data_IF_780551010680
#
_entry.id   IF_780551010680
#
_cell.length_a   1.000
_cell.length_b   1.000
_cell.length_c   1.000
_cell.angle_alpha   90.00
_cell.angle_beta   90.00
_cell.angle_gamma   90.00
#
_symmetry.space_group_name_H-M   'P 1'
#
loop_
_entity.id
_entity.type
_entity.pdbx_description
1 polymer ?
#
# COMPACT_ATOMS: atom_id res chain seq x y z
N UNK A 1 -11.33 -2.88 3.31
CA UNK A 1 -11.76 -2.04 1.96
C UNK A 1 -10.52 -2.25 0.99
N UNK A 2 -10.98 -2.77 -0.60
CA UNK A 2 -9.93 -3.21 -1.20
C UNK A 2 -8.82 -2.51 -2.07
N UNK A 3 -7.45 -3.03 -2.27
CA UNK A 3 -6.58 -2.41 -2.37
C UNK A 3 -6.38 -1.78 -3.70
N UNK A 4 -7.66 -1.72 -4.31
CA UNK A 4 -8.55 -1.61 -5.33
C UNK A 4 -8.55 0.42 -5.49
N UNK A 5 -8.71 0.28 -4.17
CA UNK A 5 -9.03 1.36 -4.12
C UNK A 5 -7.73 2.40 -3.61
N UNK A 6 -6.84 2.30 -4.04
CA UNK A 6 -5.65 2.69 -3.68
C UNK A 6 -5.24 3.06 -5.33
N UNK A 7 -5.43 2.37 -6.24
CA UNK A 7 -5.12 2.63 -7.64
C UNK A 7 -3.69 2.14 -7.60
N UNK A 8 -3.07 1.08 -7.23
CA UNK A 8 -2.18 1.10 -7.46
C UNK A 8 -1.58 0.26 -8.73
N UNK A 9 -0.60 0.06 -9.62
CA UNK A 9 0.02 -0.41 -10.49
C UNK A 9 -1.08 -1.87 -10.25
N UNK A 10 -0.85 -2.81 -11.30
CA UNK A 10 -1.18 -4.10 -11.33
C UNK A 10 0.17 -4.67 -10.17
N UNK A 11 1.42 -4.39 -11.01
CA UNK A 11 2.02 -5.42 -10.32
C UNK A 11 2.50 -4.83 -8.85
N UNK A 12 1.84 -3.48 -8.56
CA UNK A 12 2.01 -3.46 -6.86
C UNK A 12 0.76 -4.48 -6.35
N UNK A 13 -0.35 -4.36 -6.89
CA UNK A 13 -1.28 -5.12 -6.21
C UNK A 13 -0.89 -6.76 -6.38
N UNK A 14 -0.25 -7.00 -7.50
CA UNK A 14 0.11 -8.64 -6.99
C UNK A 14 1.05 -9.02 -6.24
N UNK A 15 2.03 -8.03 -5.91
CA UNK A 15 2.58 -8.22 -5.32
C UNK A 15 2.11 -8.19 -3.77
N UNK A 16 1.09 -7.20 -3.48
CA UNK A 16 1.17 -7.31 -1.91
C UNK A 16 0.33 -9.03 -1.90
N UNK A 17 -0.59 -8.79 -2.84
CA UNK A 17 -1.46 -10.44 -3.07
C UNK A 17 -0.84 -11.30 -2.52
N UNK A 18 0.48 -11.53 -3.30
CA UNK A 18 1.54 -12.63 -3.02
C UNK A 18 2.23 -12.48 -1.68
N UNK A 19 2.21 -11.19 -0.80
CA UNK A 19 2.50 -11.57 0.52
C UNK A 19 1.02 -11.99 1.12
N UNK A 20 0.47 -12.11 0.52
CA UNK A 20 -0.80 -12.10 1.85
C UNK A 20 -1.60 -10.81 2.14
N UNK A 21 -1.56 -9.58 1.68
CA UNK A 21 -1.84 -8.37 2.03
C UNK A 21 -2.82 -8.28 0.73
N UNK A 22 -4.57 -8.60 1.45
CA UNK A 22 -5.85 -8.69 0.55
C UNK A 22 -6.62 -7.03 0.72
N UNK A 23 -6.28 -6.44 1.52
CA UNK A 23 -7.34 -5.10 1.99
C UNK A 23 -5.61 -4.06 2.86
N UNK A 24 -6.87 -2.88 2.58
CA UNK A 24 -6.10 -1.55 2.70
C UNK A 24 -5.34 -1.57 4.03
N UNK A 25 -6.77 -2.28 4.88
CA UNK A 25 -6.65 -2.50 6.30
C UNK A 25 -5.50 -3.37 6.60
N UNK A 26 -5.64 -4.70 5.99
CA UNK A 26 -4.08 -5.44 6.42
C UNK A 26 -2.74 -4.32 5.88
N UNK A 27 -2.91 -4.00 4.83
CA UNK A 27 -1.62 -3.26 4.48
C UNK A 27 -1.27 -2.31 5.73
N UNK A 28 -2.22 -1.52 6.23
CA UNK A 28 -2.13 -0.31 6.83
C UNK A 28 -1.46 -1.12 8.62
N UNK A 29 -1.13 -2.38 8.61
CA UNK A 29 -0.31 -3.07 9.59
C UNK A 29 0.79 -3.37 9.41
N UNK A 30 0.84 -2.85 8.48
CA UNK A 30 2.85 -2.42 8.03
C UNK A 30 3.39 -1.51 8.28
N UNK A 31 4.68 -1.27 8.95
CA UNK A 31 4.94 -0.39 8.42
C UNK A 31 6.05 -0.10 7.25
N UNK A 32 6.17 1.16 6.79
CA UNK A 32 6.80 1.06 5.73
C UNK A 32 8.28 0.19 5.31
N UNK A 33 9.06 0.12 6.49
CA UNK A 33 10.49 -0.66 6.82
C UNK A 33 9.97 -2.41 6.88
N UNK A 34 8.70 -2.56 7.02
CA UNK A 34 8.47 -4.14 6.59
C UNK A 34 8.28 -4.46 5.21
N UNK A 35 6.79 -3.58 4.97
CA UNK A 35 6.87 -3.59 3.37
C UNK A 35 8.12 -3.44 2.58
N UNK A 36 9.02 -2.85 2.71
CA UNK A 36 10.35 -3.39 1.87
C UNK A 36 11.04 -4.15 2.33
N UNK A 37 11.02 -4.81 3.42
CA UNK A 37 11.83 -6.15 3.49
C UNK A 37 10.81 -7.54 3.03
N UNK A 38 9.55 -7.25 2.76
CA UNK A 38 8.90 -8.35 2.22
C UNK A 38 9.79 -8.57 0.90
N UNK A 39 9.87 -9.35 0.57
CA UNK A 39 10.16 -10.67 -0.34
C UNK A 39 9.78 -10.18 -1.94
N UNK A 40 8.43 -9.98 -1.91
CA UNK A 40 7.55 -9.73 -2.98
C UNK A 40 7.72 -8.37 -3.62
N UNK A 41 7.59 -7.49 -2.26
CA UNK A 41 7.67 -6.14 -2.62
C UNK A 41 9.12 -5.06 -2.89
N UNK A 42 9.76 -4.98 -2.42
CA UNK A 42 11.50 -4.28 -2.83
C UNK A 42 11.12 -3.06 -2.72
N UNK A 43 11.69 -2.47 -2.83
CA UNK A 43 11.83 -0.40 -2.84
C UNK A 43 10.73 0.02 -3.99
N UNK A 44 10.96 -0.27 -5.10
CA UNK A 44 10.33 0.04 -5.91
C UNK A 44 8.74 -0.10 -5.49
N UNK A 45 8.41 -1.19 -5.24
CA UNK A 45 6.77 -1.36 -5.22
C UNK A 45 6.44 -0.54 -3.93
N UNK A 46 7.31 -0.87 -2.35
CA UNK A 46 7.49 -0.38 -1.41
C UNK A 46 6.51 1.37 -1.73
N UNK A 47 7.45 2.55 -2.80
CA UNK A 47 7.49 3.64 -2.46
C UNK A 47 6.39 4.15 -3.31
N UNK A 48 5.65 3.13 -3.99
CA UNK A 48 4.73 3.61 -5.01
C UNK A 48 2.99 3.40 -4.11
N UNK A 49 3.20 2.06 -3.21
CA UNK A 49 2.18 1.83 -2.45
C UNK A 49 2.28 2.92 -1.15
N UNK A 50 3.48 3.87 -0.82
CA UNK A 50 3.70 4.62 0.00
C UNK A 50 2.83 6.22 -0.67
N UNK A 51 3.24 5.89 -1.38
CA UNK A 51 3.15 7.46 -2.45
C UNK A 51 1.59 7.56 -2.59
N UNK A 52 0.59 5.74 -2.93
CA UNK A 52 -0.66 6.19 -2.78
C UNK A 52 -1.49 6.26 -1.70
N UNK A 53 -0.59 5.63 -0.11
CA UNK A 53 -1.64 5.87 0.60
C UNK A 53 -1.23 7.68 1.00
N UNK A 54 -0.23 8.22 0.61
CA UNK A 54 -0.57 9.71 1.34
C UNK A 54 -1.40 10.49 0.67
N UNK A 55 -1.60 10.04 -1.00
CA UNK A 55 -3.01 10.37 -1.51
C UNK A 55 -4.25 9.89 -0.82
N UNK A 56 -4.59 8.86 -0.33
CA UNK A 56 -5.23 8.17 0.04
C UNK A 56 -5.59 8.69 1.27
N UNK A 57 -5.09 9.04 2.56
CA UNK A 57 -5.04 9.55 3.70
C UNK A 57 -5.60 11.02 3.29
N UNK A 58 -5.01 12.08 2.22
CA UNK A 58 -5.20 13.07 1.79
C UNK A 58 -6.36 13.50 1.48
N UNK A 59 -6.95 12.37 0.75
CA UNK A 59 -8.42 12.71 0.32
C UNK A 59 -9.36 12.20 1.03
N UNK A 60 -9.10 11.12 1.99
CA UNK A 60 -10.15 10.74 3.29
C UNK A 60 -9.72 11.68 4.54
N UNK A 61 -9.37 12.49 4.17
CA UNK A 61 -9.03 13.30 4.94
C UNK A 61 -9.42 14.25 5.62
N UNK A 62 -9.83 14.28 5.91
CA UNK A 62 -10.24 15.03 6.13
C UNK A 62 -9.33 15.83 7.19
N UNK A 63 -8.96 16.16 6.59
CA UNK A 63 -8.39 16.64 6.95
C UNK A 63 -7.65 17.27 7.70
N UNK A 64 -7.04 17.11 8.00
CA UNK A 64 -6.69 17.13 8.96
C UNK A 64 -5.98 17.70 8.48
N UNK A 65 -5.35 18.67 9.09
CA UNK A 65 -4.55 19.70 9.50
C UNK A 65 -4.23 20.17 9.46
#
# INVERSE_FOLDING_TARGET
MELKTLRLSVRAENALKRAGVMSVEQLLRFSPQELVEMPYIGWSIAREIMDKLTVFYKKSGNGAP
#
